data_IF_499044667260
#
_entry.id   IF_499044667260
#
_cell.length_a   1.000
_cell.length_b   1.000
_cell.length_c   1.000
_cell.angle_alpha   90.00
_cell.angle_beta   90.00
_cell.angle_gamma   90.00
#
_symmetry.space_group_name_H-M   'P 1'
#
loop_
_entity.id
_entity.type
_entity.pdbx_description
1 polymer ?
#
# COMPACT_ATOMS: atom_id res chain seq x y z
N UNK A 1 69.47 25.09 -41.28
CA UNK A 1 68.47 25.15 -42.37
C UNK A 1 67.02 24.85 -42.27
N UNK A 2 66.71 26.14 -41.59
CA UNK A 2 65.38 27.35 -42.08
C UNK A 2 64.44 25.95 -42.43
N UNK A 3 62.80 26.57 -41.87
CA UNK A 3 62.43 27.82 -41.93
C UNK A 3 61.15 27.90 -41.23
N UNK A 4 60.44 28.49 -40.02
CA UNK A 4 59.42 29.15 -40.00
C UNK A 4 57.79 28.81 -40.11
N UNK A 5 57.13 28.56 -38.96
CA UNK A 5 56.36 29.98 -38.15
C UNK A 5 55.10 30.21 -39.21
N UNK A 6 54.06 31.16 -38.11
CA UNK A 6 52.75 31.30 -38.13
C UNK A 6 51.64 30.74 -37.50
N UNK A 7 51.22 30.89 -35.89
CA UNK A 7 50.41 32.29 -35.83
C UNK A 7 49.08 32.69 -36.75
N UNK A 8 48.36 32.21 -36.11
CA UNK A 8 47.47 33.67 -35.60
C UNK A 8 46.23 33.06 -34.92
N UNK A 9 45.71 34.21 -33.88
CA UNK A 9 44.96 35.23 -33.04
C UNK A 9 43.37 35.00 -33.75
N UNK A 10 42.58 34.60 -33.00
CA UNK A 10 41.31 36.15 -32.93
C UNK A 10 41.27 35.80 -30.97
N UNK A 11 41.15 36.93 -30.51
CA UNK A 11 40.44 37.48 -29.12
C UNK A 11 39.07 37.88 -29.70
N UNK A 12 38.52 38.56 -28.39
CA UNK A 12 37.33 39.18 -28.37
C UNK A 12 36.02 38.73 -29.21
N UNK A 13 35.08 38.93 -27.85
CA UNK A 13 34.76 39.79 -26.90
C UNK A 13 33.40 39.83 -26.24
N UNK A 14 32.48 40.50 -25.39
CA UNK A 14 31.14 40.93 -25.25
C UNK A 14 30.40 40.02 -24.05
N UNK A 15 30.78 40.15 -23.07
CA UNK A 15 29.78 39.80 -22.18
C UNK A 15 28.11 40.86 -22.33
N UNK A 16 27.63 40.30 -21.89
CA UNK A 16 26.13 41.19 -21.50
C UNK A 16 25.74 40.76 -20.33
N UNK A 17 25.70 41.53 -19.38
CA UNK A 17 24.55 42.41 -17.96
C UNK A 17 23.19 41.92 -18.58
N UNK A 18 22.68 41.00 -17.47
CA UNK A 18 21.37 41.66 -17.67
C UNK A 18 20.86 41.59 -16.18
N UNK A 19 20.39 43.20 -15.77
CA UNK A 19 20.20 43.54 -14.73
C UNK A 19 18.48 43.00 -14.70
N UNK A 20 18.54 43.47 -13.35
CA UNK A 20 17.35 43.18 -12.21
C UNK A 20 16.15 44.25 -13.18
N UNK A 21 14.95 43.85 -13.43
CA UNK A 21 13.85 44.43 -13.41
C UNK A 21 12.72 43.82 -12.25
N UNK A 22 12.07 45.03 -11.97
CA UNK A 22 11.13 45.14 -10.53
C UNK A 22 10.15 44.69 -10.58
N UNK A 23 9.77 44.36 -9.11
CA UNK A 23 8.13 44.94 -8.77
C UNK A 23 6.88 44.75 -9.89
N UNK A 24 5.99 43.56 -9.42
CA UNK A 24 4.61 43.42 -9.48
C UNK A 24 3.96 43.04 -8.24
N UNK A 25 3.89 44.30 -7.58
CA UNK A 25 3.01 43.96 -6.28
C UNK A 25 1.29 44.34 -7.34
N UNK A 26 0.46 42.85 -6.71
CA UNK A 26 -0.73 43.70 -7.10
C UNK A 26 -1.18 42.66 -5.13
N UNK A 27 -1.39 43.84 -4.77
CA UNK A 27 -2.41 43.97 -3.67
C UNK A 27 -4.04 43.60 -4.36
N UNK A 28 -4.35 42.67 -3.79
CA UNK A 28 -5.70 42.40 -4.15
C UNK A 28 -6.72 41.91 -2.40
N UNK A 29 -7.04 42.84 -1.69
CA UNK A 29 -7.82 42.72 -0.59
C UNK A 29 -9.25 42.42 -1.35
N UNK A 30 -9.64 41.39 -0.41
CA UNK A 30 -10.77 40.77 -0.51
C UNK A 30 -11.79 40.05 0.90
N UNK A 31 -12.08 41.07 1.85
CA UNK A 31 -12.78 40.23 3.27
C UNK A 31 -13.70 39.18 1.94
N UNK A 32 -13.82 38.14 3.00
CA UNK A 32 -14.70 37.52 3.06
C UNK A 32 -14.59 36.58 4.40
N UNK A 33 -15.64 37.38 5.37
CA UNK A 33 -16.02 36.71 7.01
C UNK A 33 -17.03 36.37 6.22
N UNK A 34 -16.90 34.75 6.16
CA UNK A 34 -17.83 33.93 6.64
C UNK A 34 -18.08 33.34 8.16
N UNK A 35 -19.04 33.82 8.66
CA UNK A 35 -19.50 34.23 9.81
C UNK A 35 -20.37 32.23 9.89
N UNK A 36 -19.51 31.16 10.53
CA UNK A 36 -19.92 30.42 10.46
C UNK A 36 -20.23 30.30 11.87
N UNK A 37 -21.83 29.83 11.72
CA UNK A 37 -22.74 30.03 13.22
C UNK A 37 -22.52 29.00 13.53
N UNK A 38 -21.69 28.74 15.02
CA UNK A 38 -21.94 27.38 16.19
C UNK A 38 -23.65 27.41 16.27
N UNK A 39 -24.08 26.68 15.81
CA UNK A 39 -25.43 26.05 15.87
C UNK A 39 -24.81 24.79 17.12
N UNK A 40 -25.14 25.49 18.08
CA UNK A 40 -25.74 24.59 19.34
C UNK A 40 -26.48 23.59 19.52
N UNK A 41 -26.76 22.31 18.95
CA UNK A 41 -27.70 21.44 18.75
C UNK A 41 -26.95 20.72 19.92
N UNK A 42 -27.89 20.98 21.35
CA UNK A 42 -27.78 20.50 22.24
C UNK A 42 -28.99 19.05 21.68
N UNK A 43 -29.19 17.92 21.66
CA UNK A 43 -29.74 16.74 21.74
C UNK A 43 -29.25 15.81 22.28
N UNK A 44 -30.19 16.19 23.86
CA UNK A 44 -30.25 14.75 24.82
C UNK A 44 -30.82 13.81 24.14
N UNK A 45 -30.60 12.32 24.02
CA UNK A 45 -30.53 11.56 23.81
C UNK A 45 -30.45 10.49 25.08
N UNK A 46 -31.44 10.70 25.76
CA UNK A 46 -31.82 10.02 26.88
C UNK A 46 -32.60 8.77 26.43
N UNK A 47 -32.04 7.44 25.92
CA UNK A 47 -32.80 6.11 25.55
C UNK A 47 -31.98 5.37 26.85
N UNK A 48 -33.45 4.79 27.29
CA UNK A 48 -33.04 4.30 28.48
C UNK A 48 -32.93 2.53 27.35
N UNK A 49 -31.79 2.11 27.64
CA UNK A 49 -31.43 0.48 27.73
C UNK A 49 -32.04 -0.50 28.46
N UNK A 50 -33.34 -0.58 28.45
CA UNK A 50 -34.03 -1.66 29.44
C UNK A 50 -32.92 -3.06 29.34
N UNK A 51 -32.80 -3.04 30.90
CA UNK A 51 -32.23 -4.81 30.82
C UNK A 51 -33.15 -5.93 30.56
N UNK A 52 -32.79 -6.23 29.41
CA UNK A 52 -33.67 -7.81 29.12
C UNK A 52 -32.45 -8.60 30.10
N UNK A 53 -33.21 -9.01 30.90
CA UNK A 53 -32.62 -10.73 31.42
C UNK A 53 -33.36 -11.67 30.52
N UNK A 54 -32.89 -12.06 29.27
CA UNK A 54 -33.09 -13.49 28.98
C UNK A 54 -31.86 -14.56 29.70
N UNK A 55 -32.16 -15.05 30.57
CA UNK A 55 -31.55 -16.60 31.25
C UNK A 55 -32.09 -17.14 29.66
N UNK A 56 -31.77 -17.78 28.61
CA UNK A 56 -31.87 -18.64 28.24
C UNK A 56 -30.51 -19.76 28.11
N UNK A 57 -30.72 -21.21 28.81
CA UNK A 57 -29.93 -22.20 28.84
C UNK A 57 -30.00 -22.81 27.91
N UNK A 58 -28.59 -22.40 26.61
CA UNK A 58 -28.91 -23.44 25.58
C UNK A 58 -28.29 -24.64 26.41
N UNK A 59 -29.34 -25.87 26.34
CA UNK A 59 -28.84 -27.01 26.39
C UNK A 59 -27.66 -27.78 25.66
N UNK A 60 -26.52 -27.98 25.79
CA UNK A 60 -25.11 -28.80 25.74
C UNK A 60 -25.81 -30.33 24.18
N UNK A 61 -26.14 -29.82 23.40
CA UNK A 61 -26.24 -31.08 22.49
C UNK A 61 -25.38 -32.21 22.41
N UNK A 62 -24.94 -32.86 22.78
CA UNK A 62 -24.08 -33.72 22.51
C UNK A 62 -23.94 -34.63 20.83
N UNK A 63 -23.22 -33.86 20.33
CA UNK A 63 -23.23 -34.40 18.94
C UNK A 63 -21.68 -35.68 19.07
N UNK A 64 -22.22 -36.68 18.37
CA UNK A 64 -21.49 -37.60 18.29
C UNK A 64 -19.58 -37.39 17.60
N UNK A 65 -18.92 -37.45 18.13
CA UNK A 65 -17.78 -37.53 17.48
C UNK A 65 -17.61 -38.63 16.42
N UNK A 66 -17.69 -38.00 14.94
CA UNK A 66 -17.42 -38.65 14.00
C UNK A 66 -16.16 -39.29 13.97
N UNK A 67 -15.73 -40.38 13.41
CA UNK A 67 -14.10 -40.76 13.11
C UNK A 67 -13.81 -39.59 12.12
N UNK A 68 -12.71 -38.78 12.41
CA UNK A 68 -12.23 -38.10 11.25
C UNK A 68 -11.13 -39.03 10.63
N UNK A 69 -10.89 -39.93 10.89
CA UNK A 69 -9.70 -41.27 10.17
C UNK A 69 -10.99 -41.09 8.74
N UNK A 70 -11.85 -41.44 8.98
CA UNK A 70 -13.32 -41.73 7.82
C UNK A 70 -13.42 -41.12 6.82
N UNK A 71 -13.18 -39.85 7.06
CA UNK A 71 -13.24 -38.61 6.23
C UNK A 71 -11.75 -38.10 5.74
N UNK A 72 -11.07 -38.44 6.26
CA UNK A 72 -9.91 -37.93 5.61
C UNK A 72 -9.45 -39.26 4.05
N UNK A 73 -9.86 -40.52 4.20
CA UNK A 73 -9.86 -41.40 3.02
C UNK A 73 -10.77 -41.09 2.05
N UNK A 74 -12.00 -40.60 2.18
CA UNK A 74 -13.10 -39.40 1.77
C UNK A 74 -12.51 -38.83 0.61
N UNK A 75 -11.30 -38.02 1.08
CA UNK A 75 -10.31 -36.93 0.86
C UNK A 75 -9.61 -37.31 -0.47
N UNK A 76 -8.61 -38.04 0.10
CA UNK A 76 -8.08 -38.60 -0.87
C UNK A 76 -8.80 -39.36 -1.95
N UNK A 77 -9.79 -39.48 -2.31
CA UNK A 77 -10.55 -40.08 -3.28
C UNK A 77 -10.85 -39.53 -4.65
N UNK A 78 -11.31 -38.62 -4.27
CA UNK A 78 -11.60 -36.78 -5.04
C UNK A 78 -10.45 -36.44 -5.41
N UNK A 79 -8.51 -36.92 -6.11
CA UNK A 79 -7.57 -36.71 -6.78
C UNK A 79 -7.85 -36.47 -7.93
N UNK A 80 -9.22 -36.75 -8.58
CA UNK A 80 -9.23 -37.36 -10.23
C UNK A 80 -10.22 -35.76 -10.25
N UNK A 81 -10.15 -34.60 -11.25
CA UNK A 81 -10.63 -33.86 -12.01
C UNK A 81 -11.27 -32.48 -11.49
N UNK A 82 -10.81 -31.56 -11.32
CA UNK A 82 -11.31 -30.28 -11.61
C UNK A 82 -12.82 -29.39 -11.06
N UNK A 83 -13.15 -30.16 -9.67
CA UNK A 83 -13.54 -28.81 -8.88
C UNK A 83 -13.63 -28.37 -7.82
N UNK A 84 -12.41 -27.56 -7.02
CA UNK A 84 -12.56 -27.04 -5.96
C UNK A 84 -13.50 -27.10 -5.22
N UNK A 85 -14.17 -28.24 -4.16
CA UNK A 85 -15.52 -28.03 -3.80
C UNK A 85 -15.53 -26.62 -3.14
N UNK A 86 -16.89 -26.11 -3.46
CA UNK A 86 -16.89 -24.84 -2.08
C UNK A 86 -16.76 -25.14 -0.66
N UNK A 87 -16.83 -26.54 0.12
CA UNK A 87 -16.45 -27.12 0.96
C UNK A 87 -14.83 -26.56 1.70
N UNK A 88 -14.31 -26.89 0.73
CA UNK A 88 -12.69 -27.15 0.65
C UNK A 88 -11.80 -25.26 1.05
N UNK A 89 -13.16 -24.46 0.13
CA UNK A 89 -12.69 -22.82 0.57
C UNK A 89 -13.23 -22.52 1.60
N UNK A 90 -14.49 -22.89 1.90
CA UNK A 90 -15.01 -22.55 3.63
C UNK A 90 -13.98 -22.59 4.68
N UNK A 91 -13.54 -23.87 4.62
CA UNK A 91 -12.44 -23.97 5.45
C UNK A 91 -11.30 -22.79 5.55
N UNK A 92 -11.13 -22.68 4.31
CA UNK A 92 -10.21 -21.63 4.36
C UNK A 92 -10.30 -19.86 4.56
N UNK A 93 -10.06 -19.60 5.78
CA UNK A 93 -10.04 -18.45 6.73
C UNK A 93 -9.77 -17.07 6.33
N UNK A 94 -9.48 -17.12 4.76
CA UNK A 94 -8.83 -15.95 3.87
C UNK A 94 -8.13 -16.59 2.45
N UNK A 95 -8.48 -16.57 1.56
CA UNK A 95 -8.46 -16.75 0.00
C UNK A 95 -7.99 -15.56 -0.74
N UNK A 96 -6.70 -15.81 -1.11
CA UNK A 96 -6.16 -15.20 -2.36
C UNK A 96 -6.56 -15.00 -3.72
N UNK A 97 -6.46 -14.10 -4.15
CA UNK A 97 -7.47 -13.80 -5.74
C UNK A 97 -6.47 -12.84 -6.48
N UNK A 98 -5.82 -12.81 -7.65
CA UNK A 98 -5.11 -12.04 -8.57
C UNK A 98 -6.53 -11.33 -9.30
N UNK A 99 -6.01 -9.87 -9.60
CA UNK A 99 -7.32 -8.82 -9.81
C UNK A 99 -6.46 -8.88 -11.42
N UNK A 100 -5.89 -9.51 -12.23
CA UNK A 100 -5.82 -9.73 -13.08
C UNK A 100 -6.34 -10.52 -14.12
N UNK A 101 -5.28 -11.81 -13.09
CA UNK A 101 -5.51 -13.27 -13.94
C UNK A 101 -6.95 -13.84 -13.57
N UNK A 102 -7.41 -13.45 -12.58
CA UNK A 102 -8.90 -13.94 -11.82
C UNK A 102 -8.52 -15.73 -10.87
N UNK A 103 -7.04 -15.78 -10.73
CA UNK A 103 -6.88 -16.85 -10.60
C UNK A 103 -6.96 -16.88 -9.04
N UNK A 104 -7.71 -18.21 -8.13
CA UNK A 104 -7.36 -18.00 -6.78
C UNK A 104 -5.83 -18.76 -6.17
N UNK A 105 -5.43 -18.07 -5.07
CA UNK A 105 -4.33 -19.14 -4.73
C UNK A 105 -4.69 -19.95 -3.29
N UNK A 106 -4.74 -21.21 -3.23
CA UNK A 106 -5.21 -22.47 -2.87
C UNK A 106 -4.10 -23.66 -3.08
N UNK A 107 -3.33 -24.01 -1.78
CA UNK A 107 -2.78 -25.23 -1.36
C UNK A 107 -1.21 -24.61 -1.57
N UNK A 108 -0.59 -23.51 -1.79
CA UNK A 108 0.50 -23.24 -2.38
C UNK A 108 0.75 -22.99 -3.84
N UNK A 109 -0.86 -23.26 -4.42
CA UNK A 109 -0.75 -23.09 -6.26
C UNK A 109 -1.18 -21.82 -6.39
N UNK A 110 -1.65 -21.31 -7.64
CA UNK A 110 -2.31 -20.33 -8.61
C UNK A 110 -3.12 -21.26 -9.36
N UNK A 111 -4.29 -21.30 -8.65
CA UNK A 111 -5.63 -22.07 -9.58
C UNK A 111 -6.66 -21.02 -10.47
N UNK A 112 -7.07 -21.89 -11.85
CA UNK A 112 -8.12 -20.72 -12.48
C UNK A 112 -9.49 -20.63 -11.74
N UNK A 113 -10.03 -19.58 -11.39
CA UNK A 113 -11.17 -19.60 -10.87
C UNK A 113 -12.44 -20.33 -11.76
N UNK A 114 -12.89 -21.37 -10.65
CA UNK A 114 -14.40 -21.61 -11.79
C UNK A 114 -15.39 -21.90 -10.36
N UNK A 115 -15.08 -21.02 -9.69
CA UNK A 115 -16.26 -21.19 -8.16
C UNK A 115 -16.93 -19.77 -7.97
N UNK A 116 -18.52 -20.19 -8.26
CA UNK A 116 -19.13 -18.54 -8.51
C UNK A 116 -19.35 -18.40 -6.41
N UNK A 117 -19.35 -18.53 -6.19
CA UNK A 117 -19.39 -18.11 -4.28
C UNK A 117 -18.56 -17.33 -4.03
N UNK A 118 -17.63 -17.07 -4.80
CA UNK A 118 -16.49 -16.41 -3.51
C UNK A 118 -16.84 -14.87 -2.58
N UNK A 119 -18.02 -14.43 -2.74
CA UNK A 119 -18.96 -13.87 -1.88
C UNK A 119 -18.73 -14.21 -0.47
N UNK A 120 -18.76 -15.46 -0.07
CA UNK A 120 -19.21 -16.55 1.52
C UNK A 120 -17.66 -15.96 1.64
N UNK A 121 -16.92 -15.87 1.18
CA UNK A 121 -15.04 -16.36 1.94
C UNK A 121 -14.75 -14.83 1.72
N UNK A 122 -13.76 -14.47 3.11
CA UNK A 122 -12.79 -13.22 3.30
C UNK A 122 -12.06 -13.29 2.10
N UNK A 123 -12.02 -12.31 0.91
CA UNK A 123 -10.97 -12.22 -0.35
C UNK A 123 -9.86 -11.30 -0.04
N UNK A 124 -8.55 -12.11 -0.06
CA UNK A 124 -7.82 -10.94 -0.05
C UNK A 124 -7.41 -10.49 -1.51
N UNK A 125 -6.54 -9.50 -1.86
CA UNK A 125 -5.55 -9.64 -3.09
C UNK A 125 -4.73 -9.76 -3.24
N UNK A 126 -3.86 -10.39 -4.22
CA UNK A 126 -2.50 -10.91 -4.55
C UNK A 126 -2.24 -10.71 -5.74
N UNK A 127 -0.91 -10.47 -6.40
CA UNK A 127 -0.66 -10.39 -7.65
C UNK A 127 0.24 -11.79 -7.79
N UNK A 128 -0.15 -12.52 -8.53
CA UNK A 128 0.61 -13.65 -8.77
C UNK A 128 1.57 -13.87 -9.78
N UNK A 129 2.46 -14.82 -9.61
CA UNK A 129 4.27 -14.77 -9.71
C UNK A 129 3.96 -14.63 -11.72
N UNK A 130 3.03 -14.99 -12.10
CA UNK A 130 3.12 -15.08 -13.58
C UNK A 130 2.99 -13.37 -14.05
N UNK A 131 2.59 -12.58 -13.29
CA UNK A 131 2.26 -11.16 -13.81
C UNK A 131 3.40 -10.69 -13.23
N UNK A 132 3.74 -11.21 -11.80
CA UNK A 132 4.74 -9.81 -11.02
C UNK A 132 5.78 -8.73 -12.03
N UNK A 133 6.20 -9.22 -13.10
CA UNK A 133 6.86 -8.37 -14.01
C UNK A 133 6.37 -7.34 -14.48
N UNK A 134 4.96 -7.71 -15.00
CA UNK A 134 4.21 -7.17 -15.92
C UNK A 134 3.16 -5.95 -14.87
N UNK A 135 3.45 -6.18 -13.65
CA UNK A 135 2.78 -5.43 -12.98
C UNK A 135 3.95 -4.31 -12.43
N UNK A 136 5.07 -4.66 -12.25
CA UNK A 136 6.50 -3.55 -12.05
C UNK A 136 6.29 -2.68 -13.63
N UNK A 137 5.90 -3.20 -14.69
CA UNK A 137 5.97 -2.34 -15.94
C UNK A 137 4.89 -1.29 -15.75
N UNK A 138 3.53 -1.88 -15.39
CA UNK A 138 2.21 -1.31 -15.46
C UNK A 138 2.02 -0.08 -14.45
N UNK A 139 3.07 -0.29 -13.45
CA UNK A 139 2.37 0.65 -11.93
C UNK A 139 1.51 -0.03 -11.06
N UNK A 140 1.08 -1.52 -11.08
CA UNK A 140 0.09 -2.04 -10.15
C UNK A 140 0.79 -2.58 -9.18
N UNK A 141 0.25 -1.99 -8.11
CA UNK A 141 0.80 -2.43 -6.61
C UNK A 141 -0.66 -2.38 -5.44
N UNK A 142 -0.80 -3.76 -4.97
CA UNK A 142 -1.58 -3.91 -3.74
C UNK A 142 -1.34 -2.97 -2.22
N UNK A 143 -0.16 -3.10 -2.09
CA UNK A 143 0.62 -1.94 -1.50
C UNK A 143 1.74 -1.07 -1.84
N UNK A 144 1.42 -0.03 -0.56
CA UNK A 144 2.73 0.69 -1.19
C UNK A 144 3.55 1.38 0.62
N UNK A 145 4.55 1.71 0.55
CA UNK A 145 4.91 1.88 2.29
C UNK A 145 6.14 3.39 1.35
N UNK A 146 5.41 4.68 2.15
CA UNK A 146 6.32 5.35 1.50
C UNK A 146 6.92 6.15 3.18
N UNK A 147 8.09 6.15 3.00
CA UNK A 147 9.28 6.33 3.63
C UNK A 147 9.69 7.79 3.81
N UNK A 148 9.21 9.18 4.95
CA UNK A 148 9.55 10.11 4.97
C UNK A 148 10.48 10.46 6.01
N UNK A 149 11.89 10.76 5.77
CA UNK A 149 13.20 10.10 6.48
C UNK A 149 14.16 11.37 6.15
N UNK A 150 14.40 12.38 7.33
CA UNK A 150 15.25 13.51 6.99
C UNK A 150 17.06 12.84 6.43
N UNK A 151 17.11 11.49 7.01
CA UNK A 151 18.53 10.83 7.21
C UNK A 151 18.33 9.59 6.35
N UNK A 152 17.22 9.97 4.94
CA UNK A 152 17.02 8.58 4.36
C UNK A 152 18.57 8.36 3.55
N UNK A 153 19.38 9.28 3.16
CA UNK A 153 20.56 8.83 2.41
C UNK A 153 21.43 7.87 3.34
N UNK A 154 21.85 8.17 4.79
CA UNK A 154 22.29 7.12 5.24
C UNK A 154 21.69 5.56 6.16
N UNK A 155 20.27 5.66 6.32
CA UNK A 155 19.36 5.09 6.66
C UNK A 155 18.66 3.80 5.72
N UNK A 156 18.84 3.99 4.06
CA UNK A 156 18.16 3.57 3.50
C UNK A 156 18.38 2.50 3.17
N UNK A 157 19.51 2.08 3.15
CA UNK A 157 20.06 0.75 2.43
C UNK A 157 19.89 -0.75 4.04
N UNK A 158 20.09 -0.03 5.48
CA UNK A 158 19.17 -1.04 6.63
C UNK A 158 17.97 -0.92 6.70
N UNK A 159 16.97 -0.09 6.24
CA UNK A 159 15.82 0.15 5.75
C UNK A 159 15.26 -0.75 5.10
N UNK A 160 15.80 -0.96 4.05
CA UNK A 160 15.59 -1.79 2.46
C UNK A 160 16.05 -3.43 2.41
N UNK A 161 17.07 -3.84 3.72
CA UNK A 161 17.13 -4.72 4.08
C UNK A 161 16.44 -5.20 5.22
N UNK A 162 16.17 -4.13 5.83
CA UNK A 162 15.45 -4.99 7.06
C UNK A 162 13.78 -5.29 6.35
N UNK A 163 13.23 -4.56 5.56
CA UNK A 163 11.84 -5.02 4.53
C UNK A 163 11.96 -6.27 3.89
N UNK A 164 13.27 -6.33 3.15
CA UNK A 164 13.78 -7.77 2.30
C UNK A 164 13.67 -8.95 3.28
N UNK A 165 13.96 -8.78 4.89
CA UNK A 165 14.17 -9.47 5.72
C UNK A 165 12.92 -9.95 6.02
N UNK A 166 12.04 -9.50 6.46
CA UNK A 166 10.49 -9.39 6.41
C UNK A 166 9.79 -9.97 5.39
N UNK A 167 9.84 -9.80 3.87
CA UNK A 167 9.91 -10.62 2.71
C UNK A 167 9.95 -12.05 2.88
N UNK A 168 11.32 -12.53 3.12
CA UNK A 168 11.62 -13.98 3.04
C UNK A 168 11.23 -14.64 4.26
N UNK A 169 10.93 -13.77 5.47
CA UNK A 169 9.92 -14.09 6.69
C UNK A 169 8.54 -14.65 6.18
N UNK A 170 8.18 -13.70 5.66
CA UNK A 170 6.96 -14.04 5.25
C UNK A 170 6.52 -15.13 3.77
N UNK A 171 7.37 -15.10 2.85
CA UNK A 171 7.74 -15.51 1.42
C UNK A 171 7.60 -17.59 1.99
N UNK A 172 8.29 -17.82 3.11
CA UNK A 172 8.65 -18.98 4.07
C UNK A 172 7.08 -19.71 4.35
N UNK A 173 6.17 -18.73 4.65
CA UNK A 173 4.35 -18.52 4.85
C UNK A 173 3.58 -19.32 3.25
N UNK A 174 4.11 -17.94 2.73
CA UNK A 174 2.98 -17.87 1.66
C UNK A 174 4.21 -17.29 0.49
N UNK A 175 4.26 -18.23 -0.69
CA UNK A 175 5.43 -17.95 -1.69
C UNK A 175 5.01 -16.90 -2.61
N UNK A 176 3.85 -16.51 -2.57
CA UNK A 176 3.88 -15.25 -3.64
C UNK A 176 3.91 -13.92 -3.43
N UNK A 177 4.20 -13.98 -1.26
CA UNK A 177 4.79 -12.91 -0.75
C UNK A 177 5.93 -11.94 -1.34
N UNK A 178 5.99 -10.67 -2.08
CA UNK A 178 7.56 -10.43 -2.79
C UNK A 178 6.78 -8.70 -3.00
N UNK A 179 7.87 -7.89 -2.84
CA UNK A 179 8.11 -6.77 -2.75
C UNK A 179 8.45 -6.41 -4.61
N UNK A 180 7.54 -5.68 -5.02
CA UNK A 180 7.39 -5.87 -6.68
C UNK A 180 8.66 -4.87 -6.94
N UNK A 181 8.57 -3.60 -6.50
CA UNK A 181 9.37 -2.47 -6.55
C UNK A 181 9.65 -1.35 -5.32
N UNK A 182 10.81 -1.20 -5.79
CA UNK A 182 11.53 0.19 -4.98
C UNK A 182 11.91 0.98 -5.30
N UNK A 183 11.55 2.38 -5.23
CA UNK A 183 11.43 3.55 -5.81
C UNK A 183 12.39 4.80 -4.77
N UNK A 184 12.90 5.86 -5.37
CA UNK A 184 13.21 7.05 -4.77
C UNK A 184 13.00 7.81 -5.53
N UNK A 185 11.87 9.39 -4.81
CA UNK A 185 11.48 10.24 -5.46
C UNK A 185 11.41 11.52 -4.14
N UNK A 186 12.17 12.41 -4.84
CA UNK A 186 11.84 13.54 -3.69
C UNK A 186 12.40 13.04 -2.44
N UNK A 187 13.53 12.44 -2.48
CA UNK A 187 13.73 11.93 -1.02
C UNK A 187 12.76 11.18 0.16
N UNK A 188 11.97 10.62 -1.00
CA UNK A 188 10.67 9.90 -0.12
C UNK A 188 11.35 8.21 -0.95
N UNK A 189 11.69 7.15 0.38
CA UNK A 189 11.57 5.93 -0.17
C UNK A 189 10.52 5.40 -0.13
N UNK A 190 10.12 4.38 -1.38
CA UNK A 190 8.70 3.87 -1.78
C UNK A 190 9.01 2.73 -1.92
N UNK A 191 8.20 1.67 -1.46
CA UNK A 191 8.13 0.13 -1.43
C UNK A 191 7.40 -0.04 -2.02
N UNK A 192 6.83 -1.00 -2.97
CA UNK A 192 5.48 -1.63 -3.18
C UNK A 192 5.53 -2.65 -3.23
N UNK A 193 4.34 -3.66 -3.09
CA UNK A 193 4.20 -5.08 -2.60
C UNK A 193 2.83 -4.96 -3.27
N UNK A 194 2.94 -7.26 -3.20
CA UNK A 194 2.23 -7.41 -3.91
C UNK A 194 0.96 -7.62 -3.28
N UNK A 195 0.86 -7.44 -1.99
CA UNK A 195 -0.08 -7.97 -0.96
C UNK A 195 -0.15 -6.55 0.08
N UNK A 196 -1.53 -6.52 0.56
CA UNK A 196 -1.31 -5.91 1.49
C UNK A 196 -1.31 -6.02 3.09
N UNK A 197 -0.73 -7.64 3.32
CA UNK A 197 -0.20 -8.05 4.24
C UNK A 197 1.13 -7.77 4.52
N UNK A 198 1.56 -7.92 3.32
CA UNK A 198 3.15 -7.20 3.20
C UNK A 198 3.31 -6.12 3.83
N UNK A 199 2.62 -5.19 2.95
CA UNK A 199 2.74 -3.82 3.20
C UNK A 199 2.92 -3.68 4.50
N UNK A 200 1.44 -3.65 5.37
CA UNK A 200 1.40 -4.02 6.95
C UNK A 200 2.39 -5.03 7.36
N UNK A 201 3.03 -5.63 7.37
CA UNK A 201 3.67 -5.73 8.54
C UNK A 201 5.26 -5.46 8.12
N UNK A 202 5.58 -5.03 6.96
CA UNK A 202 7.08 -4.11 6.70
C UNK A 202 7.12 -2.91 7.44
N UNK A 203 5.38 -2.29 7.24
CA UNK A 203 5.11 -0.99 7.77
C UNK A 203 5.61 -1.18 9.11
N UNK A 204 5.02 -2.07 9.95
CA UNK A 204 4.88 -1.98 11.25
C UNK A 204 5.94 -2.51 11.87
N UNK A 205 7.18 -3.40 11.24
CA UNK A 205 8.31 -3.60 11.25
C UNK A 205 9.12 -2.40 11.66
N UNK A 206 9.11 -1.87 10.45
CA UNK A 206 9.62 -0.38 10.49
C UNK A 206 9.75 0.38 11.73
N UNK A 207 7.89 0.63 11.92
CA UNK A 207 7.80 1.26 13.25
C UNK A 207 8.69 1.17 14.59
N UNK A 208 8.62 -0.27 14.62
CA UNK A 208 9.14 -1.00 15.77
C UNK A 208 11.00 -0.61 15.96
N UNK A 209 11.33 -1.24 14.39
CA UNK A 209 13.07 -1.13 14.35
C UNK A 209 13.53 0.16 14.69
N UNK A 210 12.93 1.28 13.62
CA UNK A 210 13.33 2.37 13.24
C UNK A 210 12.85 3.78 14.23
N UNK A 211 11.60 3.52 15.10
CA UNK A 211 10.95 4.01 15.82
C UNK A 211 9.81 5.07 15.01
N UNK A 212 9.40 6.42 15.51
CA UNK A 212 8.46 6.91 14.79
C UNK A 212 7.11 6.53 14.60
N UNK A 213 6.54 7.37 13.63
CA UNK A 213 5.16 7.19 13.32
C UNK A 213 4.52 6.77 12.37
N UNK A 214 3.38 6.36 11.87
CA UNK A 214 3.24 5.36 10.89
C UNK A 214 1.68 6.05 10.71
N UNK A 215 0.77 6.12 9.76
CA UNK A 215 -0.31 6.64 9.19
C UNK A 215 -0.34 6.11 8.25
N UNK A 216 -2.00 4.47 8.00
CA UNK A 216 -2.53 3.98 7.25
C UNK A 216 -3.72 4.83 6.31
N UNK A 217 -3.47 4.27 5.05
CA UNK A 217 -4.72 5.09 4.18
C UNK A 217 -4.91 3.81 3.53
N UNK A 218 -6.81 3.74 3.68
CA UNK A 218 -6.89 2.32 3.06
C UNK A 218 -7.92 2.78 1.79
N UNK A 219 -8.05 1.87 0.86
CA UNK A 219 -8.46 1.52 -0.29
C UNK A 219 -9.22 1.31 -0.65
N UNK A 220 -10.83 0.98 -0.01
CA UNK A 220 -11.63 -0.37 0.13
C UNK A 220 -11.97 -0.58 -0.93
N UNK A 221 -12.32 0.04 -2.58
CA UNK A 221 -12.46 -0.10 -3.77
C UNK A 221 -11.52 -1.37 -4.23
N UNK A 222 -10.11 -0.85 -4.41
CA UNK A 222 -9.16 -1.81 -4.95
C UNK A 222 -8.32 -2.58 -3.50
N UNK A 223 -8.78 -2.95 -2.76
CA UNK A 223 -8.37 -3.44 -1.26
C UNK A 223 -6.41 -3.12 -1.05
N UNK A 224 -6.31 -2.00 -1.54
CA UNK A 224 -4.74 -1.25 -1.94
C UNK A 224 -4.65 -0.36 -0.26
N UNK A 225 -3.73 -0.68 0.30
CA UNK A 225 -3.10 -0.12 1.43
C UNK A 225 -1.80 0.60 1.27
N UNK A 226 -2.15 2.43 1.44
CA UNK A 226 -0.47 3.02 1.53
C UNK A 226 -0.54 3.03 2.92
N UNK A 227 0.94 2.57 3.38
CA UNK A 227 1.45 2.98 4.72
C UNK A 227 2.63 4.35 4.66
N UNK A 228 2.52 5.59 5.06
CA UNK A 228 3.32 6.70 5.35
C UNK A 228 3.84 6.45 6.57
N UNK A 229 5.57 6.10 6.92
CA UNK A 229 6.00 6.12 7.59
C UNK A 229 7.14 7.26 7.95
N UNK A 230 7.18 8.11 9.14
CA UNK A 230 7.96 9.38 9.81
C UNK A 230 8.52 8.88 10.22
N UNK A 231 10.24 9.17 10.03
CA UNK A 231 11.07 9.19 11.10
C UNK A 231 10.72 10.57 12.17
N UNK A 232 10.37 11.59 12.30
CA UNK A 232 9.92 12.66 13.74
C UNK A 232 8.46 12.76 13.94
N UNK A 233 8.23 12.14 14.78
CA UNK A 233 6.54 12.31 15.11
C UNK A 233 6.53 14.08 15.26
N UNK A 234 7.40 14.69 15.68
CA UNK A 234 6.87 16.27 16.80
C UNK A 234 7.08 17.39 15.29
N UNK A 235 7.50 17.24 14.08
CA UNK A 235 8.14 18.12 13.19
C UNK A 235 7.01 18.39 11.98
N UNK A 236 5.73 19.18 12.92
CA UNK A 236 4.35 19.19 12.00
C UNK A 236 4.68 19.79 10.71
N UNK A 237 5.85 20.99 10.93
CA UNK A 237 6.45 21.54 9.40
C UNK A 237 6.72 21.25 8.61
N UNK A 238 7.95 19.92 8.90
CA UNK A 238 8.46 19.13 7.79
C UNK A 238 6.96 18.50 7.66
N UNK A 239 6.34 17.88 7.88
CA UNK A 239 5.10 17.35 7.39
C UNK A 239 4.07 18.00 6.88
N UNK A 240 4.08 19.28 7.20
CA UNK A 240 2.90 19.80 5.76
C UNK A 240 3.67 20.21 5.03
N UNK A 241 4.83 20.37 4.74
CA UNK A 241 5.62 21.51 3.73
C UNK A 241 6.06 19.65 2.87
N UNK A 242 6.37 18.54 3.45
CA UNK A 242 6.49 17.56 2.49
C UNK A 242 5.03 17.04 2.19
N UNK A 243 3.95 16.91 2.82
CA UNK A 243 2.56 16.87 1.87
C UNK A 243 2.20 17.54 1.11
N UNK A 244 2.23 19.04 1.50
CA UNK A 244 2.00 19.82 0.35
C UNK A 244 2.85 19.29 -0.62
N UNK A 245 4.48 18.99 -0.79
CA UNK A 245 4.62 18.78 -1.57
C UNK A 245 4.17 17.44 -2.33
N UNK A 246 4.11 16.41 -2.05
CA UNK A 246 3.79 15.83 -2.59
C UNK A 246 2.30 15.62 -3.07
N UNK A 247 1.30 16.39 -2.40
CA UNK A 247 -0.29 16.97 -2.95
C UNK A 247 0.00 17.79 -4.35
N UNK A 248 0.82 18.59 -4.36
CA UNK A 248 1.01 19.46 -5.67
C UNK A 248 1.77 18.69 -6.90
N UNK A 249 2.04 17.59 -6.35
CA UNK A 249 3.10 16.84 -7.17
C UNK A 249 1.61 15.45 -8.10
N UNK A 250 0.94 15.44 -7.10
CA UNK A 250 0.19 14.20 -7.26
C UNK A 250 -1.21 14.62 -8.49
N UNK A 251 -1.01 16.13 -9.20
CA UNK A 251 -1.93 16.67 -10.09
C UNK A 251 -1.11 15.64 -11.79
N UNK A 252 -0.34 15.02 -11.01
CA UNK A 252 0.34 14.84 -12.54
C UNK A 252 0.41 12.93 -12.79
N UNK A 253 0.38 12.55 -11.85
CA UNK A 253 0.70 11.20 -11.68
C UNK A 253 -0.51 9.86 -11.25
N UNK A 254 -1.60 10.55 -11.15
CA UNK A 254 -3.11 8.94 -11.09
C UNK A 254 -4.11 10.01 -11.73
N UNK A 255 -3.88 10.38 -13.18
CA UNK A 255 -5.06 10.38 -14.25
C UNK A 255 -5.93 9.14 -14.19
N UNK A 256 -6.73 8.76 -13.43
CA UNK A 256 -7.36 7.51 -13.85
C UNK A 256 -8.95 8.47 -14.57
N UNK A 257 -8.07 8.28 -16.37
CA UNK A 257 -9.49 8.83 -17.02
C UNK A 257 -10.29 7.34 -16.64
N UNK A 258 -11.45 8.07 -16.28
CA UNK A 258 -12.81 7.29 -16.30
C UNK A 258 -13.74 7.20 -17.93
N UNK A 259 -12.85 5.69 -18.33
CA UNK A 259 -13.44 5.84 -19.82
C UNK A 259 -14.70 4.62 -19.62
#
# INVERSE_FOLDING_TARGET
MSDQQQEQDYLDDEGTNFTADEGFVNSVDADDDDDFDDGDGDDDLDDDIEALDDDEVLEESDEPEEDDDALEAKAMELQSSEALTTAALLKAKVIYTCPVTRKIFYRNKWIKDNITDLYTVKTEMAICDKYLDRAREVGLFIGSIEIYDKNLKERKESMLDFARGIERDLEGRMPFEVIIDVSEKNDILYIFTNTTRLALEIARGIRYEFGGSIQYEWFERNQYIRAKWFSEIQNREYFKSRIRAAKENRIGMFSFEDR
#
